data_IF_823727098212
#
_entry.id   IF_823727098212
#
_cell.length_a   1.000
_cell.length_b   1.000
_cell.length_c   1.000
_cell.angle_alpha   90.00
_cell.angle_beta   90.00
_cell.angle_gamma   90.00
#
_symmetry.space_group_name_H-M   'P 1'
#
loop_
_entity.id
_entity.type
_entity.pdbx_description
1 polymer ?
#
# COMPACT_ATOMS: atom_id res chain seq x y z
N UNK A 1 -17.40 26.38 -17.65
CA UNK A 1 -17.49 26.60 -15.97
C UNK A 1 -19.38 26.22 -15.93
N UNK A 2 -19.76 25.49 -14.78
CA UNK A 2 -20.83 24.62 -14.89
C UNK A 2 -21.67 23.62 -15.70
N UNK A 3 -21.19 22.42 -15.54
CA UNK A 3 -21.72 20.92 -15.26
C UNK A 3 -21.92 20.50 -14.19
N UNK A 4 -20.68 20.74 -12.79
CA UNK A 4 -20.83 19.60 -11.79
C UNK A 4 -22.29 20.42 -10.67
N UNK A 5 -22.58 21.66 -10.92
CA UNK A 5 -23.35 21.90 -9.68
C UNK A 5 -24.83 21.61 -10.32
N UNK A 6 -25.23 21.23 -11.68
CA UNK A 6 -26.39 20.36 -11.85
C UNK A 6 -26.55 19.10 -11.54
N UNK A 7 -25.19 18.44 -11.37
CA UNK A 7 -25.45 16.86 -10.63
C UNK A 7 -25.77 17.21 -9.05
N UNK A 8 -24.60 17.71 -8.41
CA UNK A 8 -25.45 17.74 -6.91
C UNK A 8 -26.79 17.70 -6.51
N UNK A 9 -27.07 19.09 -7.02
CA UNK A 9 -28.05 19.39 -6.99
C UNK A 9 -29.90 18.45 -7.31
N UNK A 10 -29.40 17.76 -8.19
CA UNK A 10 -29.85 16.15 -8.12
C UNK A 10 -30.16 15.47 -7.06
N UNK A 11 -29.25 14.96 -6.61
CA UNK A 11 -28.50 14.04 -5.65
C UNK A 11 -28.70 14.62 -4.07
N UNK A 12 -28.90 15.98 -4.19
CA UNK A 12 -28.67 16.50 -2.59
C UNK A 12 -30.85 16.31 -2.77
N UNK A 13 -31.31 16.43 -4.02
CA UNK A 13 -33.17 16.42 -3.56
C UNK A 13 -33.41 14.95 -3.89
N UNK A 14 -32.55 13.84 -4.36
CA UNK A 14 -32.82 12.70 -3.94
C UNK A 14 -32.55 12.24 -2.41
N UNK A 15 -31.33 12.42 -2.21
CA UNK A 15 -31.48 12.48 -0.61
C UNK A 15 -32.16 13.09 0.56
N UNK A 16 -32.72 14.29 0.14
CA UNK A 16 -33.53 14.99 1.20
C UNK A 16 -34.95 14.46 1.33
N UNK A 17 -35.10 13.64 0.16
CA UNK A 17 -36.95 12.67 -0.14
C UNK A 17 -36.29 11.44 0.71
N UNK A 18 -35.59 11.35 0.45
CA UNK A 18 -35.24 9.52 1.73
C UNK A 18 -35.18 9.63 3.01
N UNK A 19 -35.20 11.31 3.25
CA UNK A 19 -35.37 11.34 4.99
C UNK A 19 -36.70 12.18 5.50
N UNK A 20 -37.57 11.71 4.35
CA UNK A 20 -38.76 12.76 5.07
C UNK A 20 -39.50 11.46 5.40
N UNK A 21 -39.42 9.96 6.41
CA UNK A 21 -40.08 9.15 7.06
C UNK A 21 -39.60 9.77 8.85
N UNK A 22 -40.48 9.96 9.70
CA UNK A 22 -40.60 10.65 11.21
C UNK A 22 -39.51 9.44 11.60
N UNK A 23 -38.25 10.11 12.02
CA UNK A 23 -37.16 9.41 12.62
C UNK A 23 -37.80 9.26 14.23
N UNK A 24 -38.50 8.19 14.35
CA UNK A 24 -38.93 7.43 15.42
C UNK A 24 -38.16 8.13 17.11
N UNK A 25 -38.24 8.61 18.22
CA UNK A 25 -37.21 9.47 18.81
C UNK A 25 -36.94 7.53 19.57
N UNK A 26 -36.83 6.59 19.44
CA UNK A 26 -36.46 5.45 19.33
C UNK A 26 -34.98 5.08 18.69
N UNK A 27 -34.69 5.62 17.55
CA UNK A 27 -33.55 5.74 16.48
C UNK A 27 -32.43 6.30 16.93
N UNK A 28 -32.96 8.16 17.56
CA UNK A 28 -32.17 9.13 18.47
C UNK A 28 -31.83 8.77 19.30
N UNK A 29 -32.39 7.99 20.19
CA UNK A 29 -31.71 7.33 21.21
C UNK A 29 -31.36 5.74 21.12
N UNK A 30 -31.35 5.15 20.01
CA UNK A 30 -30.19 4.01 20.01
C UNK A 30 -29.20 4.76 19.17
N UNK A 31 -28.96 5.88 18.33
CA UNK A 31 -27.67 6.46 17.67
C UNK A 31 -27.08 7.13 18.76
N UNK A 32 -27.76 7.92 20.03
CA UNK A 32 -26.97 8.52 21.22
C UNK A 32 -26.19 7.69 21.74
N UNK A 33 -27.00 6.46 22.08
CA UNK A 33 -26.47 5.80 23.02
C UNK A 33 -24.93 4.88 22.47
N UNK A 34 -25.30 4.45 20.67
CA UNK A 34 -23.78 4.64 20.48
C UNK A 34 -23.29 5.41 20.03
N UNK A 35 -23.44 6.52 20.21
CA UNK A 35 -22.22 7.99 19.80
C UNK A 35 -21.56 7.93 21.43
N UNK A 36 -22.54 7.95 22.75
CA UNK A 36 -21.78 7.80 23.83
C UNK A 36 -21.09 6.30 24.23
N UNK A 37 -21.49 5.21 23.57
CA UNK A 37 -21.22 3.95 23.89
C UNK A 37 -19.51 4.35 23.14
N UNK A 38 -19.56 4.77 21.67
CA UNK A 38 -17.67 4.73 20.83
C UNK A 38 -17.44 6.02 22.22
N UNK A 39 -17.56 6.61 22.42
CA UNK A 39 -16.44 7.53 23.37
C UNK A 39 -15.99 6.99 23.87
N UNK A 40 -16.43 5.88 24.53
CA UNK A 40 -16.44 5.54 26.34
C UNK A 40 -15.13 4.12 25.83
N UNK A 41 -15.59 3.10 24.76
CA UNK A 41 -14.60 2.38 23.77
C UNK A 41 -13.43 2.47 23.28
N UNK A 42 -13.45 4.09 22.82
CA UNK A 42 -12.22 4.59 22.01
C UNK A 42 -11.03 4.73 22.51
N UNK A 43 -11.12 5.12 23.85
CA UNK A 43 -9.46 5.53 24.62
C UNK A 43 -8.74 4.39 25.47
N UNK A 44 -10.19 3.27 25.47
CA UNK A 44 -9.11 1.71 25.68
C UNK A 44 -8.59 0.96 24.59
N UNK A 45 -9.56 1.14 23.48
CA UNK A 45 -9.50 0.50 22.42
C UNK A 45 -7.63 1.43 21.81
N UNK A 46 -7.46 2.67 21.85
CA UNK A 46 -6.59 3.15 21.50
C UNK A 46 -5.40 2.93 22.30
N UNK A 47 -5.60 2.29 23.46
CA UNK A 47 -4.47 1.53 24.57
C UNK A 47 -4.03 0.32 24.61
N UNK A 48 -4.83 -0.59 23.57
CA UNK A 48 -4.96 -2.07 23.45
C UNK A 48 -4.27 -1.87 22.50
N UNK A 49 -4.82 -1.42 21.36
CA UNK A 49 -4.07 -1.87 19.51
C UNK A 49 -3.53 0.02 19.35
N UNK A 50 -3.03 0.74 19.44
CA UNK A 50 -2.28 1.79 19.17
C UNK A 50 -2.64 2.46 17.67
N UNK A 51 -4.49 2.41 17.74
CA UNK A 51 -4.82 3.04 16.65
C UNK A 51 -5.20 4.25 17.44
N UNK A 52 -4.56 5.66 17.17
CA UNK A 52 -5.31 6.83 16.94
C UNK A 52 -5.93 7.00 15.90
N UNK A 53 -7.33 7.19 16.29
CA UNK A 53 -8.60 7.30 15.70
C UNK A 53 -8.59 9.53 15.77
N UNK A 54 -8.90 9.41 14.72
CA UNK A 54 -9.21 10.99 14.22
C UNK A 54 -10.23 11.52 15.43
N UNK A 55 -9.83 12.38 16.11
CA UNK A 55 -10.98 13.67 17.04
C UNK A 55 -11.03 14.62 16.23
N UNK A 56 -12.69 14.57 15.79
CA UNK A 56 -13.02 15.46 15.59
C UNK A 56 -13.21 16.50 16.27
N UNK A 57 -11.95 17.90 16.80
CA UNK A 57 -12.40 18.36 17.62
C UNK A 57 -12.72 19.40 16.58
N UNK A 58 -13.83 20.55 17.22
CA UNK A 58 -14.05 21.74 16.84
C UNK A 58 -12.79 22.62 17.13
N UNK A 59 -12.42 23.00 15.91
CA UNK A 59 -11.59 24.44 16.07
C UNK A 59 -11.74 25.66 17.37
N UNK A 60 -10.71 25.47 17.71
CA UNK A 60 -10.44 26.48 18.78
C UNK A 60 -8.73 26.59 18.70
N UNK A 61 -8.54 28.23 18.86
CA UNK A 61 -7.28 29.31 18.14
C UNK A 61 -6.21 29.32 18.88
N UNK A 62 -4.86 29.35 18.66
CA UNK A 62 -4.03 30.32 19.40
C UNK A 62 -3.68 29.35 20.91
N UNK A 63 -2.35 29.41 20.98
CA UNK A 63 -1.33 30.27 20.75
C UNK A 63 0.06 29.99 20.67
N UNK A 64 0.82 31.09 20.34
CA UNK A 64 2.60 31.55 20.26
C UNK A 64 3.70 31.36 21.51
N UNK A 65 4.85 31.09 21.94
CA UNK A 65 5.57 31.72 22.20
C UNK A 65 6.71 30.68 22.24
N UNK A 66 7.75 30.48 21.83
CA UNK A 66 9.24 31.43 21.65
C UNK A 66 9.75 31.57 22.92
N UNK A 67 11.28 31.39 22.33
CA UNK A 67 12.86 31.79 23.14
C UNK A 67 12.98 30.44 23.29
N UNK A 68 14.38 29.36 23.24
CA UNK A 68 15.79 30.50 22.63
C UNK A 68 16.79 29.68 23.19
N UNK A 69 17.75 30.29 22.50
CA UNK A 69 19.33 29.90 22.80
C UNK A 69 20.08 28.49 22.67
N UNK A 70 21.01 28.22 22.24
CA UNK A 70 22.26 28.16 21.92
C UNK A 70 23.32 27.06 22.48
N UNK A 71 24.48 26.55 21.81
CA UNK A 71 25.14 26.02 22.38
C UNK A 71 25.86 25.24 21.15
N UNK A 72 27.32 26.03 20.54
CA UNK A 72 28.17 25.76 19.81
C UNK A 72 29.28 25.23 20.38
N UNK A 73 30.43 24.63 19.25
CA UNK A 73 31.39 24.04 19.17
C UNK A 73 32.00 22.65 20.34
N UNK A 74 33.12 22.18 19.30
CA UNK A 74 33.95 22.07 18.32
C UNK A 74 34.88 20.90 18.27
N UNK A 75 34.91 20.46 17.32
CA UNK A 75 36.65 20.05 17.22
C UNK A 75 36.84 17.39 17.25
N UNK A 76 37.28 17.17 16.52
CA UNK A 76 37.87 16.74 15.83
C UNK A 76 39.00 15.98 15.39
N UNK A 77 38.55 15.17 13.99
CA UNK A 77 39.61 14.30 13.64
C UNK A 77 39.58 13.10 12.17
N UNK A 78 39.81 13.44 11.42
CA UNK A 78 41.09 12.85 10.36
C UNK A 78 40.36 11.21 10.14
N UNK A 79 40.32 11.73 8.47
CA UNK A 79 40.26 10.51 7.95
C UNK A 79 41.70 9.14 7.88
N UNK A 80 40.64 8.29 7.23
CA UNK A 80 41.40 7.14 6.56
C UNK A 80 40.84 6.52 5.49
N UNK A 81 41.29 6.95 4.46
CA UNK A 81 41.54 6.34 2.26
C UNK A 81 41.94 5.04 2.96
N UNK A 82 40.45 4.39 1.86
CA UNK A 82 41.22 2.79 1.74
C UNK A 82 40.71 2.43 0.58
N UNK A 83 41.24 2.46 -0.76
CA UNK A 83 40.45 2.46 -1.94
C UNK A 83 41.04 0.78 -2.03
N UNK A 84 39.98 -0.05 -2.23
CA UNK A 84 39.97 -1.61 -2.92
C UNK A 84 39.03 -2.20 -3.46
N UNK A 85 39.05 -1.89 -4.82
CA UNK A 85 38.81 -2.91 -5.57
C UNK A 85 37.48 -3.27 -6.25
N UNK A 86 37.46 -3.12 -7.24
CA UNK A 86 36.18 -3.28 -7.83
C UNK A 86 36.10 -4.29 -8.67
N UNK A 87 35.16 -5.40 -8.47
CA UNK A 87 35.32 -6.91 -8.51
C UNK A 87 33.74 -7.20 -9.05
N UNK A 88 34.09 -7.98 -10.53
CA UNK A 88 32.22 -7.53 -11.02
C UNK A 88 31.32 -8.84 -10.32
N UNK A 89 30.13 -7.72 -9.48
CA UNK A 89 29.48 -8.77 -8.78
C UNK A 89 28.56 -9.68 -9.55
N UNK A 90 29.00 -11.17 -9.97
CA UNK A 90 27.97 -11.78 -10.77
C UNK A 90 26.72 -11.79 -9.73
N UNK A 91 25.30 -11.53 -10.40
CA UNK A 91 24.32 -11.28 -9.17
C UNK A 91 23.52 -12.68 -9.34
N UNK A 92 23.81 -13.46 -8.52
CA UNK A 92 23.21 -15.03 -8.21
C UNK A 92 22.12 -14.50 -6.99
N UNK A 93 20.95 -14.43 -7.01
CA UNK A 93 19.63 -14.34 -6.25
C UNK A 93 19.37 -13.59 -4.88
N UNK A 94 18.74 -12.80 -5.26
CA UNK A 94 17.51 -12.94 -4.39
C UNK A 94 17.56 -12.37 -2.89
N UNK A 95 18.56 -11.16 -2.57
CA UNK A 95 18.91 -10.07 -1.32
C UNK A 95 18.47 -9.09 -1.78
N UNK A 96 17.25 -8.60 -1.58
CA UNK A 96 17.01 -7.13 -1.68
C UNK A 96 17.33 -6.49 -0.46
N UNK A 97 18.39 -5.87 -0.49
CA UNK A 97 18.59 -5.07 0.92
C UNK A 97 17.75 -3.58 0.77
N UNK A 98 16.83 -3.88 1.63
CA UNK A 98 15.86 -2.37 2.18
C UNK A 98 16.61 -1.29 1.73
N UNK A 99 17.90 -1.41 2.26
CA UNK A 99 18.60 0.06 2.22
C UNK A 99 18.85 0.77 0.76
N UNK A 100 18.77 -0.11 -0.30
CA UNK A 100 18.70 0.41 -1.88
C UNK A 100 17.44 1.36 -2.06
N UNK A 101 16.39 0.76 -1.14
CA UNK A 101 15.13 1.44 -1.52
C UNK A 101 14.86 2.47 -0.86
N UNK A 102 15.47 3.15 0.18
CA UNK A 102 15.51 4.07 0.99
C UNK A 102 15.21 5.48 0.41
N UNK A 103 15.47 5.44 -1.01
CA UNK A 103 15.07 6.71 -1.58
C UNK A 103 13.40 6.77 -1.89
N UNK A 104 12.57 5.87 -1.73
CA UNK A 104 11.23 5.37 -2.29
C UNK A 104 10.26 4.67 -1.18
N UNK A 105 11.04 4.35 -0.10
CA UNK A 105 10.51 3.80 0.93
C UNK A 105 10.68 4.13 2.11
N UNK A 106 9.90 4.75 2.78
CA UNK A 106 10.06 4.73 4.37
C UNK A 106 10.37 4.18 5.17
N UNK A 107 11.38 3.44 5.78
CA UNK A 107 11.61 2.38 7.01
C UNK A 107 11.11 2.77 8.56
N UNK A 108 10.50 2.34 9.08
CA UNK A 108 10.15 2.19 10.70
C UNK A 108 11.25 1.17 10.98
N UNK A 109 11.06 1.47 13.10
CA UNK A 109 12.18 0.33 13.50
C UNK A 109 11.79 -0.83 13.76
N UNK A 110 10.92 -1.36 12.85
CA UNK A 110 10.06 -2.39 12.88
C UNK A 110 10.63 -3.14 11.76
N UNK A 111 11.18 -2.69 11.09
CA UNK A 111 11.40 -3.48 9.62
C UNK A 111 10.39 -3.69 9.02
N UNK A 112 9.41 -2.27 8.76
CA UNK A 112 8.18 -2.09 7.93
C UNK A 112 8.56 -1.00 7.12
N UNK A 113 8.18 -1.10 5.74
CA UNK A 113 9.09 -0.31 4.45
C UNK A 113 7.27 0.84 4.04
N UNK A 114 7.06 1.34 3.72
CA UNK A 114 5.84 2.30 3.67
C UNK A 114 6.37 2.66 2.52
N UNK A 115 5.50 2.77 1.13
CA UNK A 115 5.58 3.43 -0.21
C UNK A 115 4.70 4.84 -0.37
N UNK A 116 5.01 5.19 -1.36
CA UNK A 116 4.19 6.84 -1.54
C UNK A 116 3.09 6.39 -1.53
N UNK A 117 2.23 5.50 -2.09
CA UNK A 117 1.38 5.21 -2.38
C UNK A 117 0.25 4.80 -0.79
N UNK A 118 1.53 4.44 0.22
CA UNK A 118 0.66 4.17 1.86
C UNK A 118 0.71 2.36 2.13
N UNK A 119 0.82 2.03 1.31
CA UNK A 119 1.29 0.45 1.51
C UNK A 119 2.29 0.13 2.34
N UNK A 120 2.41 -0.73 3.34
CA UNK A 120 2.89 -1.36 4.39
C UNK A 120 3.72 -2.79 3.80
N UNK A 121 5.12 -3.01 3.80
CA UNK A 121 5.56 -4.17 3.52
C UNK A 121 6.07 -4.46 4.78
N UNK A 122 5.88 -5.93 5.44
CA UNK A 122 5.55 -5.84 6.88
C UNK A 122 6.66 -7.37 6.84
N UNK A 123 7.23 -7.54 7.68
CA UNK A 123 7.64 -9.50 8.42
C UNK A 123 6.51 -10.32 7.77
N UNK A 124 6.60 -11.71 7.64
CA UNK A 124 5.90 -12.61 7.18
C UNK A 124 6.21 -12.75 5.83
N UNK A 125 5.16 -14.13 5.29
CA UNK A 125 5.31 -14.69 3.90
C UNK A 125 6.37 -15.69 4.12
N UNK A 126 6.51 -16.89 3.16
CA UNK A 126 7.49 -18.22 3.17
C UNK A 126 8.84 -17.26 3.03
N UNK A 127 8.99 -16.14 2.58
CA UNK A 127 10.03 -15.50 2.00
C UNK A 127 10.73 -14.72 3.59
N UNK A 128 10.12 -14.42 4.91
CA UNK A 128 10.10 -13.79 5.50
C UNK A 128 9.87 -12.57 5.74
N UNK A 129 9.93 -11.97 4.79
CA UNK A 129 9.53 -10.58 4.55
C UNK A 129 8.35 -10.21 3.19
N UNK A 130 7.33 -9.26 3.28
CA UNK A 130 7.07 -9.07 2.16
C UNK A 130 6.80 -8.79 0.98
N UNK A 131 8.44 -7.50 0.93
CA UNK A 131 9.16 -6.99 -0.19
C UNK A 131 9.91 -8.63 -0.85
N UNK A 132 10.41 -9.21 -0.02
CA UNK A 132 11.17 -10.45 -0.76
C UNK A 132 10.28 -11.34 -1.61
N UNK A 133 9.27 -11.52 -1.13
CA UNK A 133 8.21 -12.64 -1.77
C UNK A 133 7.48 -11.05 -2.78
N UNK A 134 7.15 -10.33 -2.43
CA UNK A 134 7.35 -9.49 -4.27
C UNK A 134 8.17 -9.30 -4.83
N UNK A 135 9.67 -9.31 -4.66
CA UNK A 135 10.84 -9.58 -5.35
C UNK A 135 11.16 -10.88 -6.10
N UNK A 136 10.55 -12.20 -5.15
CA UNK A 136 10.46 -13.38 -6.27
C UNK A 136 9.42 -13.55 -6.95
N UNK A 137 8.34 -12.65 -7.50
CA UNK A 137 7.88 -12.41 -8.76
C UNK A 137 8.62 -11.42 -9.58
N UNK A 138 10.12 -11.42 -9.39
CA UNK A 138 10.97 -10.42 -10.58
C UNK A 138 11.73 -11.45 -11.33
N UNK A 139 11.58 -12.44 -10.75
CA UNK A 139 12.17 -13.93 -12.23
C UNK A 139 11.58 -14.87 -11.67
N UNK A 140 11.42 -15.81 -13.13
CA UNK A 140 10.93 -16.82 -13.19
C UNK A 140 11.26 -18.32 -12.46
N UNK A 141 10.38 -18.88 -11.93
CA UNK A 141 10.51 -20.67 -11.39
C UNK A 141 10.42 -21.67 -12.85
N UNK A 142 11.15 -21.76 -13.35
CA UNK A 142 10.91 -22.46 -14.66
C UNK A 142 10.10 -24.10 -14.08
N UNK A 143 10.74 -24.47 -13.04
CA UNK A 143 10.50 -25.93 -12.60
C UNK A 143 8.75 -25.61 -11.52
N UNK A 144 8.64 -24.44 -11.28
CA UNK A 144 7.35 -24.05 -10.32
C UNK A 144 6.07 -25.13 -11.38
N UNK A 145 5.47 -26.09 -10.51
CA UNK A 145 4.07 -26.33 -10.99
C UNK A 145 3.09 -24.77 -10.96
N UNK A 146 1.92 -24.71 -11.86
CA UNK A 146 1.52 -24.13 -12.07
C UNK A 146 1.65 -22.74 -12.75
N UNK A 147 0.94 -21.87 -12.57
CA UNK A 147 1.08 -20.59 -13.05
C UNK A 147 1.86 -19.54 -11.84
N UNK A 148 2.71 -18.82 -12.41
CA UNK A 148 3.52 -17.75 -11.59
C UNK A 148 3.48 -16.82 -12.53
N UNK A 149 3.21 -15.16 -11.75
CA UNK A 149 3.20 -14.38 -12.53
C UNK A 149 4.66 -13.96 -12.52
N UNK A 150 5.33 -13.35 -13.41
CA UNK A 150 6.84 -12.51 -13.25
C UNK A 150 6.60 -10.86 -14.13
N UNK A 151 7.37 -10.48 -13.03
CA UNK A 151 7.56 -9.05 -13.70
C UNK A 151 8.26 -9.18 -15.16
N UNK A 152 8.35 -7.85 -15.78
CA UNK A 152 8.81 -7.54 -16.70
C UNK A 152 10.28 -7.06 -15.87
N UNK A 153 9.95 -6.30 -14.86
CA UNK A 153 10.83 -5.39 -14.32
C UNK A 153 11.80 -6.22 -13.19
N UNK A 154 12.90 -5.65 -13.48
CA UNK A 154 14.25 -6.51 -11.92
C UNK A 154 14.27 -5.85 -11.30
N UNK A 155 14.32 -4.32 -11.66
CA UNK A 155 14.85 -3.42 -10.49
C UNK A 155 13.58 -3.13 -9.32
N UNK A 156 14.04 -3.73 -8.05
CA UNK A 156 13.16 -3.65 -7.19
C UNK A 156 11.96 -1.77 -6.71
N UNK A 157 12.71 -1.04 -7.19
CA UNK A 157 11.82 0.32 -7.49
C UNK A 157 10.86 0.35 -8.05
N UNK A 158 11.50 -0.38 -9.43
CA UNK A 158 10.18 -0.23 -10.53
C UNK A 158 9.17 -1.09 -10.44
N UNK A 159 9.62 -2.22 -9.73
CA UNK A 159 8.30 -3.13 -9.13
C UNK A 159 7.78 -2.39 -8.10
N UNK A 160 7.96 -2.12 -7.46
CA UNK A 160 7.39 -1.31 -5.92
C UNK A 160 6.02 0.05 -6.78
N UNK A 161 7.10 0.88 -8.00
CA UNK A 161 6.43 1.49 -8.05
C UNK A 161 4.66 1.07 -9.29
N UNK A 162 5.54 0.51 -9.58
CA UNK A 162 4.49 -0.10 -10.62
C UNK A 162 3.01 -0.89 -9.67
N UNK A 163 3.48 -1.39 -8.25
CA UNK A 163 2.36 -1.73 -6.96
C UNK A 163 1.57 -0.38 -6.61
N UNK A 164 2.13 0.77 -6.35
CA UNK A 164 1.85 2.01 -5.97
C UNK A 164 0.44 2.74 -7.52
N UNK A 165 1.66 2.50 -8.51
CA UNK A 165 0.41 2.91 -9.49
C UNK A 165 -0.66 1.97 -9.78
N UNK A 166 -0.22 1.03 -9.68
CA UNK A 166 -1.87 -0.36 -9.67
C UNK A 166 -3.32 0.03 -8.30
N UNK A 167 -2.37 0.26 -7.19
CA UNK A 167 -3.29 0.65 -6.19
C UNK A 167 -4.21 1.98 -6.23
N UNK A 168 -3.11 2.74 -6.32
CA UNK A 168 -3.88 4.29 -7.29
C UNK A 168 -4.97 4.31 -8.26
N UNK A 169 -4.38 3.33 -9.00
CA UNK A 169 -6.17 2.88 -10.14
C UNK A 169 -7.17 2.22 -9.17
N UNK A 170 -6.84 1.13 -8.12
CA UNK A 170 -7.90 0.61 -7.87
C UNK A 170 -8.60 1.34 -6.95
N UNK A 171 -7.99 2.26 -5.86
CA UNK A 171 -8.16 3.40 -5.27
C UNK A 171 -9.51 4.28 -6.31
N UNK A 172 -9.01 4.83 -7.18
CA UNK A 172 -9.89 5.43 -8.47
C UNK A 172 -10.95 4.70 -8.75
N UNK A 173 -11.08 2.99 -8.60
CA UNK A 173 -12.00 2.04 -9.23
C UNK A 173 -11.73 2.12 -11.02
N UNK A 174 -10.25 2.64 -11.26
CA UNK A 174 -10.31 2.67 -13.04
C UNK A 174 -9.64 1.26 -13.44
N UNK A 175 -10.36 0.38 -14.05
CA UNK A 175 -9.99 -0.71 -15.09
C UNK A 175 -9.86 -1.77 -13.74
N UNK A 176 -10.63 -1.62 -12.99
CA UNK A 176 -10.31 -2.58 -11.27
C UNK A 176 -11.59 -3.30 -10.77
N UNK A 177 -11.07 -4.65 -10.60
CA UNK A 177 -12.01 -5.84 -10.32
C UNK A 177 -11.48 -6.00 -8.51
N UNK A 178 -12.44 -5.38 -7.90
CA UNK A 178 -12.24 -5.44 -6.07
C UNK A 178 -13.06 -6.78 -5.99
N UNK A 179 -12.59 -7.93 -4.70
CA UNK A 179 -13.20 -8.23 -3.94
C UNK A 179 -12.56 -8.79 -2.57
N UNK A 180 -13.34 -8.53 -1.54
CA UNK A 180 -13.47 -8.54 -0.42
C UNK A 180 -13.45 -9.98 0.36
N UNK A 181 -12.38 -10.58 0.60
CA UNK A 181 -12.37 -11.52 1.15
C UNK A 181 -11.68 -11.53 2.18
N UNK A 182 -11.69 -12.60 3.27
CA UNK A 182 -11.76 -12.71 4.88
C UNK A 182 -10.50 -12.69 5.01
N UNK A 183 -9.28 -13.07 3.98
CA UNK A 183 -8.00 -12.35 4.24
C UNK A 183 -7.16 -11.72 3.10
N UNK A 184 -8.07 -10.60 3.13
CA UNK A 184 -7.78 -9.26 2.68
C UNK A 184 -8.63 -8.83 1.54
N UNK A 185 -8.37 -7.45 0.58
CA UNK A 185 -8.68 -7.11 -0.33
C UNK A 185 -7.95 -7.90 -1.58
N UNK A 186 -8.97 -8.03 -2.67
CA UNK A 186 -8.20 -8.46 -3.72
C UNK A 186 -8.56 -7.16 -4.81
N UNK A 187 -7.79 -6.80 -5.51
CA UNK A 187 -7.38 -5.90 -6.68
C UNK A 187 -6.69 -6.88 -8.12
N UNK A 188 -7.77 -6.38 -8.69
CA UNK A 188 -7.50 -7.08 -10.46
C UNK A 188 -7.49 -5.75 -11.19
N UNK A 189 -5.90 -5.54 -11.24
CA UNK A 189 -5.85 -3.71 -11.91
C UNK A 189 -5.30 -4.23 -13.68
N UNK A 190 -6.25 -3.72 -14.40
CA UNK A 190 -5.31 -3.81 -15.68
C UNK A 190 -4.73 -2.58 -16.01
N UNK A 191 -3.78 -2.73 -16.45
CA UNK A 191 -2.18 -1.61 -16.61
C UNK A 191 -2.20 -1.24 -17.87
N UNK A 192 -3.39 -1.86 -18.81
CA UNK A 192 -3.26 -1.24 -20.16
C UNK A 192 -1.95 -1.78 -21.06
N UNK A 193 -0.81 -2.11 -20.40
CA UNK A 193 0.62 -2.39 -20.68
C UNK A 193 0.68 -3.56 -20.44
N UNK A 194 2.00 -4.23 -21.01
CA UNK A 194 2.84 -5.40 -20.96
C UNK A 194 3.22 -5.57 -19.65
N UNK A 195 3.43 -5.60 -18.50
CA UNK A 195 3.88 -5.30 -17.34
C UNK A 195 4.59 -6.83 -16.77
N UNK A 196 4.45 -7.95 -17.88
CA UNK A 196 5.40 -9.39 -16.94
C UNK A 196 4.56 -10.33 -18.02
N UNK A 197 4.96 -11.39 -17.62
CA UNK A 197 4.56 -12.73 -18.21
C UNK A 197 3.73 -13.84 -17.41
N UNK A 198 3.28 -14.73 -17.97
CA UNK A 198 3.55 -15.76 -17.19
C UNK A 198 4.36 -17.11 -17.34
N UNK A 199 4.76 -16.93 -16.03
CA UNK A 199 6.09 -18.03 -15.66
C UNK A 199 5.86 -19.53 -15.33
N UNK A 200 6.55 -19.90 -14.71
CA UNK A 200 6.79 -21.58 -14.32
C UNK A 200 6.15 -22.53 -15.78
N UNK A 201 6.08 -23.70 -14.92
CA UNK A 201 5.81 -24.84 -16.15
C UNK A 201 4.54 -24.90 -17.11
N UNK A 202 3.05 -23.57 -16.11
CA UNK A 202 2.18 -23.84 -17.38
C UNK A 202 2.42 -22.57 -18.54
N UNK A 203 3.40 -21.82 -17.81
CA UNK A 203 4.01 -20.55 -18.77
C UNK A 203 4.48 -21.22 -20.01
N UNK A 204 5.46 -21.88 -19.83
CA UNK A 204 6.27 -22.62 -20.53
C UNK A 204 5.44 -23.68 -21.56
N UNK A 205 4.58 -24.08 -21.02
CA UNK A 205 3.10 -24.82 -22.05
C UNK A 205 2.34 -24.66 -22.92
N UNK A 206 2.15 -23.09 -22.77
CA UNK A 206 1.33 -22.18 -23.33
C UNK A 206 1.70 -22.19 -24.61
N UNK A 207 0.76 -21.46 -25.75
CA UNK A 207 1.45 -20.98 -27.13
C UNK A 207 1.06 -19.78 -27.57
N UNK A 208 1.83 -18.71 -27.81
CA UNK A 208 2.84 -18.50 -27.54
C UNK A 208 3.38 -18.90 -26.21
N UNK A 209 4.46 -19.99 -25.85
CA UNK A 209 4.95 -19.43 -24.60
C UNK A 209 5.11 -18.58 -23.99
N UNK A 210 5.17 -18.54 -22.78
CA UNK A 210 5.36 -17.32 -21.54
C UNK A 210 4.79 -16.11 -22.06
N UNK A 211 3.49 -16.35 -21.94
CA UNK A 211 2.17 -15.57 -22.67
C UNK A 211 2.34 -13.61 -21.87
N UNK A 212 2.24 -12.49 -22.21
CA UNK A 212 2.27 -11.33 -22.16
C UNK A 212 1.18 -11.33 -20.69
N UNK A 213 2.00 -10.84 -19.37
CA UNK A 213 0.55 -10.08 -18.56
C UNK A 213 0.03 -9.11 -18.64
N UNK A 214 -0.99 -8.62 -18.62
CA UNK A 214 -1.02 -7.17 -18.34
C UNK A 214 -2.36 -6.44 -17.55
N UNK A 215 -2.37 -7.62 -16.15
CA UNK A 215 -3.19 -6.87 -15.30
C UNK A 215 -1.89 -7.66 -14.60
N UNK A 216 -2.50 -6.73 -13.22
CA UNK A 216 -1.66 -7.10 -11.85
C UNK A 216 -2.54 -7.51 -10.97
N UNK A 217 -2.58 -8.59 -10.03
CA UNK A 217 -3.19 -8.99 -8.89
C UNK A 217 -2.35 -8.52 -7.55
N UNK A 218 -3.09 -7.57 -6.79
CA UNK A 218 -2.94 -7.27 -5.38
C UNK A 218 -3.92 -8.05 -4.32
N UNK A 219 -3.20 -8.50 -3.64
CA UNK A 219 -4.26 -8.88 -1.89
C UNK A 219 -3.32 -8.05 -0.85
N UNK A 220 -4.21 -7.17 -0.39
CA UNK A 220 -3.88 -6.02 0.83
C UNK A 220 -4.54 -6.44 1.65
N UNK A 221 -4.25 -6.33 3.12
CA UNK A 221 -5.13 -6.64 4.25
C UNK A 221 -4.77 -4.98 4.83
N UNK A 222 -6.16 -4.22 4.73
CA UNK A 222 -6.22 -2.68 4.85
C UNK A 222 -5.02 -2.12 4.05
N UNK A 223 -3.99 -1.67 4.61
CA UNK A 223 -2.57 -0.55 4.02
C UNK A 223 -1.75 -1.87 3.84
N UNK A 224 -1.53 -3.12 4.26
CA UNK A 224 -0.56 -4.21 4.72
C UNK A 224 -0.58 -5.14 3.46
N UNK A 225 0.72 -4.92 2.46
CA UNK A 225 0.68 -5.46 1.48
C UNK A 225 0.85 -7.17 2.43
N UNK A 226 0.14 -8.31 1.32
CA UNK A 226 0.40 -9.34 1.30
C UNK A 226 1.07 -10.52 0.71
N UNK A 227 0.84 -10.49 -0.90
CA UNK A 227 1.27 -10.22 -2.49
C UNK A 227 0.86 -9.40 -3.34
N UNK A 228 1.57 -9.41 -4.53
CA UNK A 228 1.19 -8.74 -5.91
C UNK A 228 1.77 -9.80 -6.75
N UNK A 229 1.29 -10.22 -8.25
CA UNK A 229 1.88 -10.79 -9.27
C UNK A 229 1.53 -10.45 -10.67
N UNK A 230 1.89 -10.41 -11.86
CA UNK A 230 1.41 -10.39 -13.22
C UNK A 230 0.19 -11.74 -13.05
N UNK A 231 -0.56 -10.79 -14.22
CA UNK A 231 -1.80 -12.11 -14.87
C UNK A 231 -2.06 -11.63 -16.01
N UNK A 232 -2.72 -13.01 -16.48
CA UNK A 232 -3.28 -12.51 -17.96
C UNK A 232 -4.69 -12.55 -18.04
#
# INVERSE_FOLDING_TARGET
>A
MSRDSQQLERLVREFLRLTKGRVGTRWLVVLGVLGVAYLVAAPMLNERMGWNLPVIAAEQTATQSDRGEQGTSQSDSQSSSSSQTQRPSTTKGGTVDPAELDHILVSDSNRVYTSPAGIRYTRGSAHGHRLKHLMAHASDQPGRDGSHGVFDANEPAAVVELIDQAYMQALSGQSTKTTHEANGTKYEVSMGRRIGYVGGKSGARRRPPHPAARKLRMILDGDRFITAFPFD
#
